data_IF_422977028511
#
_entry.id   IF_422977028511
#
_cell.length_a   1.000
_cell.length_b   1.000
_cell.length_c   1.000
_cell.angle_alpha   90.00
_cell.angle_beta   90.00
_cell.angle_gamma   90.00
#
_symmetry.space_group_name_H-M   'P 1'
#
loop_
_entity.id
_entity.type
_entity.pdbx_description
1 polymer ?
#
# COMPACT_ATOMS: atom_id res chain seq x y z
N UNK A 1 11.66 -3.12 6.27
CA UNK A 1 10.38 -2.18 6.26
C UNK A 1 10.68 -0.89 5.38
N UNK A 2 11.90 -0.34 4.64
CA UNK A 2 11.80 0.74 3.60
C UNK A 2 11.74 0.09 2.29
N UNK A 3 11.75 -1.08 1.71
CA UNK A 3 10.68 -1.67 0.79
C UNK A 3 9.59 -1.73 0.57
N UNK A 4 8.87 -1.75 2.32
CA UNK A 4 7.37 -1.99 1.62
C UNK A 4 6.81 -0.28 2.13
N UNK A 5 7.35 0.33 2.89
CA UNK A 5 7.03 1.65 2.66
C UNK A 5 7.30 1.85 1.17
N UNK A 6 8.06 1.67 0.21
CA UNK A 6 8.48 2.15 -1.01
C UNK A 6 7.31 1.77 -1.93
N UNK A 7 7.01 0.44 -2.04
CA UNK A 7 5.89 -0.42 -2.22
C UNK A 7 4.54 0.24 -1.78
N UNK A 8 4.57 1.13 -0.71
CA UNK A 8 3.01 1.74 -0.18
C UNK A 8 2.92 2.98 -1.01
N UNK A 9 3.79 3.04 -1.32
CA UNK A 9 4.22 5.03 -2.11
C UNK A 9 3.93 4.50 -3.44
N UNK A 10 4.29 3.34 -3.99
CA UNK A 10 4.07 3.40 -5.63
C UNK A 10 2.60 2.78 -5.39
N UNK A 11 2.06 2.46 -4.74
CA UNK A 11 0.83 1.96 -4.79
C UNK A 11 -0.40 2.99 -4.76
N UNK A 12 0.04 3.89 -3.49
CA UNK A 12 -0.64 5.41 -3.29
C UNK A 12 -0.48 6.10 -4.83
N UNK A 13 0.33 6.04 -5.89
CA UNK A 13 0.85 6.69 -6.94
C UNK A 13 -0.30 6.23 -7.93
N UNK A 14 -0.25 4.47 -7.53
CA UNK A 14 -1.25 4.07 -8.43
C UNK A 14 -2.44 4.55 -8.45
N UNK A 15 -2.99 4.35 -7.50
CA UNK A 15 -4.24 4.86 -7.30
C UNK A 15 -5.03 5.75 -7.06
N UNK A 16 -4.10 7.12 -7.00
CA UNK A 16 -4.16 8.48 -8.06
C UNK A 16 -4.19 8.83 -9.50
N UNK A 17 -3.19 8.02 -10.09
CA UNK A 17 -3.56 7.70 -11.59
C UNK A 17 -4.64 6.69 -11.92
N UNK A 18 -5.07 5.79 -11.16
CA UNK A 18 -6.02 4.94 -11.70
C UNK A 18 -7.98 6.03 -11.24
N UNK A 19 -7.66 7.02 -10.38
CA UNK A 19 -8.80 7.84 -10.38
C UNK A 19 -8.42 9.00 -10.98
N UNK A 20 -7.54 9.47 -11.42
CA UNK A 20 -7.77 10.86 -12.95
C UNK A 20 -7.52 10.01 -14.05
N UNK A 21 -7.42 8.27 -14.36
CA UNK A 21 -7.77 8.23 -15.58
C UNK A 21 -9.23 7.51 -15.94
N UNK A 22 -9.85 7.60 -14.23
CA UNK A 22 -11.42 7.59 -14.20
C UNK A 22 -12.38 8.31 -14.53
N UNK A 23 -11.58 9.51 -13.74
CA UNK A 23 -12.35 10.94 -14.63
C UNK A 23 -11.99 10.93 -15.92
N UNK A 24 -10.86 10.99 -16.32
CA UNK A 24 -10.95 11.76 -17.95
C UNK A 24 -11.62 9.95 -18.92
N UNK A 25 -11.87 8.85 -18.76
CA UNK A 25 -12.88 7.99 -19.46
C UNK A 25 -13.85 8.91 -19.95
N UNK A 26 -14.09 8.88 -20.77
CA UNK A 26 -15.31 8.55 -21.68
C UNK A 26 -16.02 7.70 -21.97
N UNK A 27 -15.82 6.67 -21.68
CA UNK A 27 -16.07 4.98 -22.06
C UNK A 27 -16.66 4.68 -20.36
N UNK A 28 -17.42 4.26 -20.10
CA UNK A 28 -18.30 3.68 -18.83
C UNK A 28 -17.60 2.24 -18.58
N UNK A 29 -17.29 1.27 -19.32
CA UNK A 29 -16.62 -0.30 -19.18
C UNK A 29 -15.04 0.50 -18.81
N UNK A 30 -14.26 1.31 -18.99
CA UNK A 30 -13.03 1.52 -18.93
C UNK A 30 -13.46 2.16 -17.26
N UNK A 31 -14.23 3.45 -17.12
CA UNK A 31 -15.02 4.03 -15.72
C UNK A 31 -14.89 2.85 -14.69
N UNK A 32 -15.32 1.77 -14.95
CA UNK A 32 -16.05 0.61 -14.33
C UNK A 32 -14.48 -0.45 -13.90
N UNK A 33 -13.72 -0.53 -14.82
CA UNK A 33 -12.43 -0.98 -14.84
C UNK A 33 -11.11 -0.53 -13.39
N UNK A 34 -11.21 0.97 -13.99
CA UNK A 34 -10.50 1.44 -12.69
C UNK A 34 -11.11 1.61 -11.60
N UNK A 35 -12.55 2.04 -11.55
CA UNK A 35 -13.02 1.67 -10.17
C UNK A 35 -12.49 0.64 -9.47
N UNK A 36 -12.63 -0.83 -10.13
CA UNK A 36 -12.39 -2.07 -9.59
C UNK A 36 -10.90 -1.97 -8.92
N UNK A 37 -9.86 -1.13 -10.23
CA UNK A 37 -8.31 -1.05 -9.54
C UNK A 37 -8.34 -0.38 -8.48
N UNK A 38 -8.91 0.63 -8.32
CA UNK A 38 -8.73 1.80 -6.95
C UNK A 38 -9.14 0.78 -5.82
N UNK A 39 -10.69 0.37 -5.95
CA UNK A 39 -10.73 -0.70 -4.88
C UNK A 39 -9.74 -1.81 -4.28
N UNK A 40 -9.54 -2.69 -5.10
CA UNK A 40 -8.10 -3.41 -4.81
C UNK A 40 -6.91 -3.01 -4.67
N UNK A 41 -6.43 -1.96 -5.11
CA UNK A 41 -5.04 -1.39 -4.55
C UNK A 41 -5.55 -0.16 -3.74
N UNK A 42 -6.06 -0.18 -3.56
CA UNK A 42 -6.75 0.35 -1.31
C UNK A 42 -6.50 -0.84 -0.79
N UNK A 43 -7.71 -1.50 -0.79
CA UNK A 43 -6.76 -2.84 0.07
C UNK A 43 -5.85 -3.44 0.53
N UNK A 44 -4.75 -3.52 -0.58
CA UNK A 44 -3.91 -4.31 -0.68
C UNK A 44 -2.32 -2.77 -0.15
N UNK A 45 -2.65 -1.63 -0.13
CA UNK A 45 -2.17 -0.68 0.70
C UNK A 45 -2.57 -0.58 2.03
N UNK A 46 -4.13 -0.84 2.55
CA UNK A 46 -4.19 -1.10 4.25
C UNK A 46 -3.70 -2.16 4.47
N UNK A 47 -3.22 -3.55 4.07
CA UNK A 47 -2.42 -4.85 4.40
C UNK A 47 -0.95 -4.45 4.26
N UNK A 48 -0.61 -3.66 3.30
CA UNK A 48 0.92 -2.98 3.92
C UNK A 48 1.31 -2.32 4.93
N UNK A 49 0.20 -0.94 4.99
CA UNK A 49 0.66 -0.40 6.30
C UNK A 49 -0.07 -0.85 7.18
N UNK A 50 -0.96 -2.17 7.67
CA UNK A 50 -0.83 -2.98 8.62
C UNK A 50 0.40 -3.76 8.88
N UNK A 51 0.93 -4.25 8.24
CA UNK A 51 2.42 -5.08 8.29
C UNK A 51 3.47 -3.83 8.64
N UNK A 52 3.70 -2.75 7.70
CA UNK A 52 4.48 -1.96 8.43
C UNK A 52 3.93 -1.69 9.86
N UNK A 53 3.23 -1.32 10.23
CA UNK A 53 2.94 -0.95 11.97
C UNK A 53 3.01 -1.98 12.61
N UNK A 54 2.67 -3.44 12.54
CA UNK A 54 2.79 -4.13 13.22
C UNK A 54 4.55 -5.49 12.99
N UNK A 55 5.01 -5.26 11.88
CA UNK A 55 5.99 -6.07 11.58
C UNK A 55 7.28 -5.58 13.00
N UNK A 56 8.07 -6.28 13.87
CA UNK A 56 8.90 -6.08 14.61
C UNK A 56 9.98 -5.64 13.62
N UNK A 57 10.65 -4.57 14.13
CA UNK A 57 11.67 -3.88 13.03
C UNK A 57 12.75 -5.09 13.45
N UNK A 58 13.50 -5.29 12.71
CA UNK A 58 14.88 -5.64 13.17
C UNK A 58 15.48 -5.55 14.19
N UNK A 59 15.48 -3.90 14.72
CA UNK A 59 15.91 -3.64 15.28
C UNK A 59 15.34 -3.71 16.61
N UNK A 60 14.23 -3.91 16.92
CA UNK A 60 13.21 -4.08 18.48
C UNK A 60 13.48 -5.50 18.74
N UNK A 61 13.96 -6.20 17.99
CA UNK A 61 13.85 -8.17 18.00
C UNK A 61 15.39 -7.79 18.65
N UNK A 62 16.32 -7.56 18.22
CA UNK A 62 18.02 -7.01 19.24
C UNK A 62 17.84 -6.69 20.32
N UNK A 63 17.25 -5.47 20.39
CA UNK A 63 17.40 -5.01 21.71
C UNK A 63 16.49 -5.67 23.10
N UNK A 64 15.56 -6.26 22.64
CA UNK A 64 14.45 -7.16 23.33
C UNK A 64 15.74 -8.24 24.07
N UNK A 65 16.48 -8.86 22.82
CA UNK A 65 17.45 -10.21 23.17
C UNK A 65 18.93 -9.54 24.21
N UNK A 66 18.79 -8.66 24.38
CA UNK A 66 19.97 -7.98 25.24
C UNK A 66 19.72 -6.85 26.63
N UNK A 67 18.49 -7.50 26.89
CA UNK A 67 17.43 -6.99 28.14
C UNK A 67 17.45 -8.23 28.81
N UNK A 68 17.81 -9.19 28.34
CA UNK A 68 17.11 -10.55 29.11
C UNK A 68 18.65 -11.51 29.82
N UNK A 69 19.38 -10.58 29.57
CA UNK A 69 21.27 -11.33 30.33
C UNK A 69 21.44 -10.37 31.37
#
# INVERSE_FOLDING_TARGET
MKEMQAQLDLLRAQIAECERLQIVAKNQAKRDVYARLIVRYRAIATELEHAIANLPSSFDTLLRRTEEE
#
